data_IF_841305901144
#
_entry.id   IF_841305901144
#
_cell.length_a   1.000
_cell.length_b   1.000
_cell.length_c   1.000
_cell.angle_alpha   90.00
_cell.angle_beta   90.00
_cell.angle_gamma   90.00
#
_symmetry.space_group_name_H-M   'P 1'
#
loop_
_entity.id
_entity.type
_entity.pdbx_description
1 polymer ?
#
# COMPACT_ATOMS: atom_id res chain seq x y z
N UNK A 1 -3.97 -20.75 0.67
CA UNK A 1 -2.17 -21.66 0.19
C UNK A 1 -1.71 -20.78 0.73
N UNK A 2 -0.90 -21.39 1.78
CA UNK A 2 -0.16 -20.73 3.06
C UNK A 2 1.26 -20.47 2.10
N UNK A 3 1.01 -19.67 1.27
CA UNK A 3 2.53 -19.09 0.40
C UNK A 3 3.54 -18.25 0.72
N UNK A 4 4.53 -18.63 1.58
CA UNK A 4 5.74 -18.25 1.53
C UNK A 4 6.28 -17.64 0.17
N UNK A 5 6.25 -16.05 -0.20
CA UNK A 5 6.99 -15.41 -1.20
C UNK A 5 5.32 -14.96 -2.04
N UNK A 6 4.43 -15.17 -1.34
CA UNK A 6 3.06 -14.28 -2.23
C UNK A 6 3.51 -12.49 -2.63
N UNK A 7 4.21 -11.20 -1.68
CA UNK A 7 5.07 -10.63 -2.44
C UNK A 7 5.34 -10.51 -3.51
N UNK A 8 6.36 -11.57 -3.64
CA UNK A 8 7.60 -11.69 -4.63
C UNK A 8 6.20 -12.22 -5.99
N UNK A 9 5.25 -13.12 -6.21
CA UNK A 9 4.34 -13.43 -6.81
C UNK A 9 3.61 -11.87 -8.02
N UNK A 10 3.45 -11.17 -6.15
CA UNK A 10 2.23 -9.80 -6.43
C UNK A 10 3.78 -9.01 -7.69
N UNK A 11 4.92 -9.03 -7.09
CA UNK A 11 6.13 -7.99 -8.08
C UNK A 11 5.79 -8.62 -8.89
N UNK A 12 6.00 -9.80 -9.64
CA UNK A 12 6.09 -10.32 -10.77
C UNK A 12 4.83 -9.97 -11.60
N UNK A 13 3.65 -9.55 -10.77
CA UNK A 13 2.43 -9.24 -11.29
C UNK A 13 2.43 -8.26 -12.24
N UNK A 14 3.13 -7.82 -11.26
CA UNK A 14 2.55 -6.28 -11.53
C UNK A 14 3.83 -5.35 -12.94
N UNK A 15 4.88 -6.45 -13.53
CA UNK A 15 5.65 -6.57 -14.11
C UNK A 15 5.09 -7.58 -15.64
N UNK A 16 4.18 -8.35 -15.61
CA UNK A 16 3.63 -9.31 -16.50
C UNK A 16 2.71 -8.23 -17.84
N UNK A 17 3.09 -8.05 -19.04
CA UNK A 17 2.41 -7.40 -20.31
C UNK A 17 0.96 -7.07 -20.49
N UNK A 18 0.20 -7.97 -19.24
CA UNK A 18 -1.49 -8.01 -19.38
C UNK A 18 -1.97 -6.90 -17.82
N UNK A 19 -0.31 -6.64 -17.37
CA UNK A 19 -0.82 -5.54 -16.42
C UNK A 19 -0.70 -4.13 -16.53
N UNK A 20 -1.15 -3.36 -16.19
CA UNK A 20 -1.37 -1.92 -15.93
C UNK A 20 -2.23 -1.08 -14.99
N UNK A 21 -0.96 -0.39 -14.12
CA UNK A 21 -1.44 0.59 -13.33
C UNK A 21 -2.48 1.47 -13.86
N UNK A 22 -2.30 1.85 -14.90
CA UNK A 22 -3.43 2.87 -15.38
C UNK A 22 -5.20 2.14 -15.29
N UNK A 23 -5.28 0.64 -15.54
CA UNK A 23 -6.36 0.06 -15.42
C UNK A 23 -6.96 -0.42 -13.80
N UNK A 24 -8.11 0.32 -13.50
CA UNK A 24 -8.48 0.26 -12.22
C UNK A 24 -8.72 -1.06 -12.17
N UNK A 25 -9.13 -1.79 -12.92
CA UNK A 25 -9.81 -3.41 -12.69
C UNK A 25 -8.69 -3.94 -12.38
N UNK A 26 -7.68 -4.35 -12.87
CA UNK A 26 -5.87 -4.48 -12.73
C UNK A 26 -5.28 -4.48 -11.68
N UNK A 27 -5.43 -3.10 -11.26
CA UNK A 27 -4.68 -2.82 -10.01
C UNK A 27 -5.67 -3.29 -8.58
N UNK A 28 -6.80 -3.25 -8.93
CA UNK A 28 -7.59 -4.08 -7.87
C UNK A 28 -7.40 -5.50 -7.56
N UNK A 29 -7.33 -5.96 -8.49
CA UNK A 29 -7.04 -7.38 -8.75
C UNK A 29 -6.36 -8.14 -7.92
N UNK A 30 -4.59 -6.71 -8.58
CA UNK A 30 -3.54 -7.23 -7.80
C UNK A 30 -3.05 -6.42 -6.71
N UNK A 31 -3.50 -5.38 -6.72
CA UNK A 31 -2.63 -4.70 -5.63
C UNK A 31 -3.46 -4.19 -4.42
N UNK A 32 -4.78 -4.25 -4.64
CA UNK A 32 -5.69 -4.10 -3.46
C UNK A 32 -5.89 -5.40 -2.96
N UNK A 33 -5.93 -6.50 -3.60
CA UNK A 33 -5.89 -7.46 -3.26
C UNK A 33 -4.88 -8.59 -2.64
N UNK A 34 -3.69 -7.79 -2.43
CA UNK A 34 -2.68 -8.36 -2.28
C UNK A 34 -2.83 -7.62 -0.43
N UNK A 35 -3.02 -6.21 -0.83
CA UNK A 35 -3.30 -5.26 0.41
C UNK A 35 -4.09 -5.98 1.62
N UNK A 36 -5.24 -6.40 1.41
CA UNK A 36 -6.16 -7.01 1.90
C UNK A 36 -5.86 -8.49 1.95
N UNK A 37 -4.74 -8.96 2.17
CA UNK A 37 -4.63 -10.29 2.40
C UNK A 37 -3.70 -9.69 3.82
N UNK A 38 -4.23 -10.02 4.86
CA UNK A 38 -3.70 -9.33 6.47
C UNK A 38 -2.50 -10.26 6.40
N UNK A 39 -2.51 -11.87 6.44
CA UNK A 39 -0.96 -12.68 6.82
C UNK A 39 -0.06 -11.59 6.03
N UNK A 40 -0.05 -12.26 4.44
CA UNK A 40 0.84 -11.98 4.00
C UNK A 40 1.49 -10.05 3.93
N UNK A 41 0.26 -9.60 3.83
CA UNK A 41 0.38 -8.11 3.91
C UNK A 41 1.05 -7.48 5.44
N UNK A 42 0.70 -8.06 6.42
CA UNK A 42 1.18 -8.35 7.57
C UNK A 42 2.62 -8.78 8.06
N UNK A 43 3.26 -9.26 6.83
CA UNK A 43 4.58 -10.20 7.09
C UNK A 43 5.50 -9.04 7.94
N UNK A 44 6.13 -10.19 9.15
CA UNK A 44 7.48 -9.58 9.67
C UNK A 44 8.45 -8.66 8.83
N UNK A 45 8.94 -7.94 9.44
CA UNK A 45 9.49 -6.98 8.77
C UNK A 45 9.36 -6.00 7.77
N UNK A 46 7.86 -5.84 7.31
CA UNK A 46 7.92 -4.75 6.22
C UNK A 46 7.85 -4.65 5.24
N UNK A 47 8.50 -5.25 4.30
CA UNK A 47 8.39 -5.64 3.13
C UNK A 47 7.32 -4.93 2.16
N UNK A 48 5.98 -6.25 2.75
CA UNK A 48 4.65 -5.58 2.18
C UNK A 48 4.34 -3.90 1.88
N UNK A 49 4.45 -3.48 3.59
CA UNK A 49 4.34 -1.89 3.77
C UNK A 49 5.33 -0.99 2.95
N UNK A 50 6.48 -1.42 2.71
CA UNK A 50 7.36 -0.61 2.02
C UNK A 50 6.69 -0.28 0.45
N UNK A 51 6.70 -1.94 -0.34
CA UNK A 51 6.26 -2.11 -1.46
C UNK A 51 4.80 -1.73 -1.66
N UNK A 52 3.93 -1.83 -0.69
CA UNK A 52 2.91 -0.77 -0.94
C UNK A 52 3.03 0.48 -0.77
N UNK A 53 3.72 1.34 -0.25
CA UNK A 53 3.86 2.80 -0.38
C UNK A 53 4.53 3.31 -1.21
N UNK A 54 5.35 2.01 -2.21
CA UNK A 54 5.97 2.83 -3.52
C UNK A 54 4.52 2.84 -4.56
N UNK A 55 3.34 1.33 -4.83
CA UNK A 55 3.11 1.37 -5.42
C UNK A 55 1.90 2.39 -5.14
N UNK A 56 1.53 3.00 -4.00
CA UNK A 56 0.84 4.16 -3.89
C UNK A 56 1.48 5.27 -4.30
N UNK A 57 2.51 6.12 -4.22
CA UNK A 57 3.59 7.13 -4.84
C UNK A 57 3.05 6.87 -6.45
N UNK A 58 3.28 5.90 -6.87
CA UNK A 58 2.91 5.80 -8.61
C UNK A 58 1.07 5.87 -8.56
N UNK A 59 0.63 5.14 -7.83
CA UNK A 59 -0.60 5.34 -8.02
C UNK A 59 -1.26 6.53 -8.05
N UNK A 60 -1.15 7.61 -6.64
CA UNK A 60 -1.28 8.44 -6.48
C UNK A 60 -1.46 9.54 -8.04
N UNK A 61 -0.54 9.12 -8.64
CA UNK A 61 -0.03 10.59 -9.95
C UNK A 61 -1.02 9.71 -11.29
N UNK A 62 -2.09 8.62 -10.81
CA UNK A 62 -2.86 8.18 -11.85
C UNK A 62 -4.48 8.22 -11.47
N UNK A 63 -4.73 8.00 -10.33
CA UNK A 63 -5.86 7.75 -9.52
C UNK A 63 -5.47 8.16 -7.82
N UNK A 64 -5.78 9.41 -7.45
CA UNK A 64 -5.91 9.61 -6.06
C UNK A 64 -6.59 8.89 -5.67
N UNK A 65 -7.83 8.26 -5.57
CA UNK A 65 -8.99 7.94 -4.97
C UNK A 65 -8.59 6.08 -4.96
N UNK A 66 -7.63 5.82 -5.73
CA UNK A 66 -7.29 4.51 -5.53
C UNK A 66 -6.24 4.46 -4.55
N UNK A 67 -4.90 5.77 -4.60
CA UNK A 67 -4.35 5.58 -3.94
C UNK A 67 -4.75 5.65 -2.28
N UNK A 68 -5.54 7.00 -2.03
CA UNK A 68 -6.22 7.24 -0.99
C UNK A 68 -6.68 5.84 -0.14
N UNK A 69 -7.48 4.97 -0.79
CA UNK A 69 -7.67 4.12 -0.20
C UNK A 69 -7.12 2.86 0.15
N UNK A 70 -5.86 2.68 -0.96
CA UNK A 70 -4.60 2.05 -0.38
C UNK A 70 -3.88 2.23 1.06
N UNK A 71 -3.78 4.03 0.82
CA UNK A 71 -3.13 4.19 2.44
C UNK A 71 -3.96 4.05 3.25
N UNK A 72 -5.21 4.06 2.93
CA UNK A 72 -5.97 3.72 4.53
C UNK A 72 -5.82 2.05 5.15
N UNK A 73 -4.84 1.07 4.43
CA UNK A 73 -4.48 -0.13 4.72
C UNK A 73 -3.29 0.12 6.04
N UNK A 74 -2.96 1.20 5.87
CA UNK A 74 -1.73 1.80 6.94
C UNK A 74 -2.63 2.70 8.28
N UNK A 75 -3.68 3.06 7.87
CA UNK A 75 -4.49 3.90 9.02
C UNK A 75 -4.52 3.21 10.36
N UNK A 76 -4.96 1.33 10.37
CA UNK A 76 -5.24 0.69 11.46
C UNK A 76 -3.47 0.47 12.36
N UNK A 77 -2.72 0.67 12.12
CA UNK A 77 -1.66 0.66 12.54
C UNK A 77 -1.43 1.10 14.23
N UNK A 78 -2.16 1.85 15.01
CA UNK A 78 -2.37 1.24 15.69
C UNK A 78 -3.23 0.27 16.43
N UNK A 79 -4.22 -0.67 15.72
CA UNK A 79 -4.37 -1.52 15.94
C UNK A 79 -3.85 -3.43 16.13
N UNK A 80 -2.21 -3.05 15.87
CA UNK A 80 -1.13 -3.76 15.49
C UNK A 80 -0.14 -3.95 16.99
N UNK A 81 0.69 -4.61 17.38
CA UNK A 81 1.38 -5.07 17.85
C UNK A 81 2.74 -3.32 17.30
N UNK A 82 3.57 -3.15 18.08
CA UNK A 82 4.26 -2.22 18.38
C UNK A 82 5.07 -1.88 16.61
N UNK A 83 5.90 -2.98 16.66
CA UNK A 83 6.79 -3.35 15.92
C UNK A 83 5.85 -3.05 14.32
N UNK A 84 4.79 -3.59 13.90
CA UNK A 84 4.34 -3.21 12.71
C UNK A 84 3.61 -2.22 12.89
N UNK A 85 3.13 -1.44 14.19
CA UNK A 85 2.52 0.00 14.34
C UNK A 85 3.76 1.15 13.75
N UNK A 86 4.90 0.69 14.24
CA UNK A 86 5.65 2.04 14.12
C UNK A 86 5.86 1.82 12.42
N UNK A 87 6.25 0.30 11.80
CA UNK A 87 6.63 0.37 10.30
C UNK A 87 5.23 0.84 9.43
N UNK A 88 4.02 1.09 10.04
CA UNK A 88 3.12 1.28 9.10
C UNK A 88 2.88 2.71 9.05
N UNK A 89 3.08 2.66 10.70
CA UNK A 89 3.21 4.74 10.89
C UNK A 89 4.69 5.73 9.86
N UNK A 90 5.56 4.93 9.91
CA UNK A 90 6.68 5.12 8.85
C UNK A 90 6.07 5.46 7.20
N UNK A 91 5.67 4.46 6.93
CA UNK A 91 4.84 4.53 5.43
C UNK A 91 4.07 5.65 5.33
N UNK A 92 3.40 5.69 6.43
CA UNK A 92 2.28 6.79 6.39
C UNK A 92 2.69 8.28 6.29
N UNK A 93 3.82 8.35 7.05
CA UNK A 93 4.81 9.50 7.18
C UNK A 93 5.20 9.81 5.96
N UNK A 94 5.80 8.62 5.39
CA UNK A 94 6.94 8.85 4.47
C UNK A 94 6.12 9.57 3.42
N UNK A 95 4.67 8.95 3.04
CA UNK A 95 3.90 9.00 1.61
C UNK A 95 3.50 10.83 2.13
N UNK A 96 3.00 10.93 3.12
CA UNK A 96 2.68 12.34 3.19
C UNK A 96 3.27 13.19 3.39
N UNK A 97 4.72 12.83 3.01
CA UNK A 97 6.05 13.83 2.49
C UNK A 97 6.49 13.80 0.81
N UNK A 98 5.84 13.05 0.41
CA UNK A 98 5.78 13.47 -0.85
C UNK A 98 5.61 14.47 -1.71
N UNK A 99 6.66 15.10 -2.23
CA UNK A 99 6.31 15.78 -3.69
C UNK A 99 4.70 16.10 -4.54
N UNK A 100 4.29 16.28 -3.92
CA UNK A 100 3.07 16.68 -5.01
C UNK A 100 1.84 15.51 -4.93
N UNK A 101 1.96 14.72 -3.95
CA UNK A 101 0.95 14.21 -3.52
C UNK A 101 -0.28 15.02 -3.08
N UNK A 102 -1.61 13.90 -3.99
CA UNK A 102 -3.12 14.59 -3.93
C UNK A 102 -3.32 14.83 -2.32
N UNK A 103 -4.40 15.56 -3.35
CA UNK A 103 -4.93 16.44 -1.40
C UNK A 103 -5.35 14.72 -0.58
N UNK A 104 -6.62 14.58 -1.67
CA UNK A 104 -7.37 13.03 -1.33
C UNK A 104 -6.16 11.84 -0.16
N UNK A 105 -5.02 11.57 -0.91
CA UNK A 105 -3.85 10.68 0.00
C UNK A 105 -3.19 11.75 0.94
N UNK A 106 -3.31 12.71 1.45
CA UNK A 106 -2.72 13.43 2.28
C UNK A 106 -3.50 13.45 3.12
N UNK A 107 -5.15 13.89 3.11
CA UNK A 107 -5.99 14.15 4.28
C UNK A 107 -6.06 12.47 4.89
N UNK A 108 -6.16 11.69 4.22
CA UNK A 108 -6.11 9.64 4.70
C UNK A 108 -4.65 9.66 5.20
N UNK A 109 -3.41 9.94 5.23
CA UNK A 109 -2.15 9.99 6.02
C UNK A 109 -2.35 10.83 6.95
N UNK A 110 -2.38 12.17 6.87
CA UNK A 110 -2.63 12.94 8.12
C UNK A 110 -3.42 12.58 9.20
N UNK A 111 -4.88 12.50 8.81
CA UNK A 111 -5.74 12.17 10.16
C UNK A 111 -5.26 10.52 10.46
N UNK A 112 -4.49 10.11 9.57
CA UNK A 112 -4.08 8.42 9.95
C UNK A 112 -2.82 8.43 11.22
N UNK A 113 -2.14 9.75 11.31
CA UNK A 113 -1.13 10.05 11.78
C UNK A 113 -1.23 10.92 13.58
N UNK A 114 -2.77 11.35 13.05
CA UNK A 114 -3.43 12.29 14.29
C UNK A 114 -3.78 11.28 15.66
#
# INVERSE_FOLDING_TARGET
ADRAGLLDDVKALVQHPDFSWTNPNRLRSVVSAFASSMEHFHAPGGAAYAWLGDAIEKVDKINPQVASRLAGAFALHKRYDAERGELMRAQLSRIKALPGLSKDTFEVCARSLA
#
